data_IF_663027244450
#
_entry.id   IF_663027244450
#
_cell.length_a   1.000
_cell.length_b   1.000
_cell.length_c   1.000
_cell.angle_alpha   90.00
_cell.angle_beta   90.00
_cell.angle_gamma   90.00
#
_symmetry.space_group_name_H-M   'P 1'
#
loop_
_entity.id
_entity.type
_entity.pdbx_description
1 polymer ?
#
# COMPACT_ATOMS: atom_id res chain seq x y z
N UNK A 1 5.32 -16.51 -1.83
CA UNK A 1 6.72 -15.11 -2.59
C UNK A 1 7.32 -14.41 -1.21
N UNK A 2 6.13 -14.91 -0.31
CA UNK A 2 7.29 -14.26 0.55
C UNK A 2 8.32 -14.57 1.44
N UNK A 3 8.42 -16.26 1.50
CA UNK A 3 10.05 -16.52 1.65
C UNK A 3 11.36 -16.24 1.29
N UNK A 4 11.08 -15.85 -0.13
CA UNK A 4 12.16 -15.51 -1.17
C UNK A 4 12.47 -13.92 -0.34
N UNK A 5 11.97 -13.04 -0.26
CA UNK A 5 11.71 -11.50 0.22
C UNK A 5 12.73 -11.71 1.93
N UNK A 6 12.14 -12.26 2.48
CA UNK A 6 12.76 -12.50 4.00
C UNK A 6 14.12 -13.30 3.67
N UNK A 7 14.60 -14.16 3.31
CA UNK A 7 16.27 -14.19 2.43
C UNK A 7 16.92 -13.23 2.27
N UNK A 8 16.70 -12.55 1.06
CA UNK A 8 17.29 -11.34 0.70
C UNK A 8 17.08 -10.43 2.26
N UNK A 9 16.43 -10.22 2.43
CA UNK A 9 16.35 -9.11 3.57
C UNK A 9 17.50 -9.49 4.82
N UNK A 10 17.15 -10.53 5.14
CA UNK A 10 18.88 -11.43 5.96
C UNK A 10 19.47 -11.32 5.31
N UNK A 11 19.92 -11.42 4.06
CA UNK A 11 20.95 -11.56 3.45
C UNK A 11 21.96 -9.82 3.27
N UNK A 12 21.02 -8.86 3.00
CA UNK A 12 21.45 -7.73 3.04
C UNK A 12 21.81 -7.22 4.28
N UNK A 13 21.26 -7.50 5.60
CA UNK A 13 21.26 -7.01 6.95
C UNK A 13 22.67 -7.95 7.19
N UNK A 14 23.09 -8.87 6.68
CA UNK A 14 24.11 -9.69 7.18
C UNK A 14 25.23 -8.90 6.38
N UNK A 15 25.27 -8.61 4.85
CA UNK A 15 26.31 -7.68 4.31
C UNK A 15 25.91 -6.33 4.94
N UNK A 16 25.37 -5.91 5.01
CA UNK A 16 25.57 -4.11 5.77
C UNK A 16 25.93 -4.80 7.23
N UNK A 17 26.06 -5.74 8.09
CA UNK A 17 26.82 -6.04 9.61
C UNK A 17 28.61 -6.15 8.75
N UNK A 18 28.93 -7.02 7.75
CA UNK A 18 29.60 -7.04 7.63
C UNK A 18 30.78 -6.15 6.77
N UNK A 19 29.82 -5.19 5.82
CA UNK A 19 30.46 -3.70 5.72
C UNK A 19 30.79 -2.99 6.96
N UNK A 20 29.94 -2.81 8.08
CA UNK A 20 30.33 -1.93 8.99
C UNK A 20 31.41 -2.04 9.78
N UNK A 21 31.79 -3.97 9.78
CA UNK A 21 32.57 -4.10 10.85
C UNK A 21 34.09 -4.24 9.76
N UNK A 22 34.12 -4.33 8.36
CA UNK A 22 35.25 -4.24 7.75
C UNK A 22 35.48 -2.44 7.69
N UNK A 23 34.31 -1.49 7.71
CA UNK A 23 34.79 -0.59 7.92
C UNK A 23 35.74 0.66 9.34
N UNK A 24 35.10 -0.13 10.54
CA UNK A 24 35.63 -0.21 11.78
C UNK A 24 36.63 -0.83 12.17
N UNK A 25 36.99 -2.07 11.23
CA UNK A 25 38.31 -2.43 11.42
C UNK A 25 39.36 -1.22 10.47
N UNK A 26 39.15 -0.82 9.47
CA UNK A 26 39.69 0.17 8.59
C UNK A 26 39.95 1.54 9.48
N UNK A 27 39.35 2.06 10.58
CA UNK A 27 39.20 2.96 11.03
C UNK A 27 39.98 2.81 12.28
N UNK A 28 40.62 1.42 12.57
CA UNK A 28 41.13 0.66 14.23
C UNK A 28 42.48 0.97 13.29
N UNK A 29 42.86 -0.01 12.12
CA UNK A 29 43.93 0.27 11.65
C UNK A 29 44.46 1.82 11.29
N UNK A 30 44.01 2.51 10.80
CA UNK A 30 44.52 3.96 10.61
C UNK A 30 44.76 4.66 12.24
N UNK A 31 43.74 4.55 13.02
CA UNK A 31 44.12 4.71 14.28
C UNK A 31 45.50 4.01 15.08
N UNK A 32 45.53 3.10 15.31
CA UNK A 32 46.59 2.42 15.27
C UNK A 32 47.73 2.75 14.49
N UNK A 33 47.97 2.97 13.39
CA UNK A 33 48.85 3.27 12.59
C UNK A 33 49.26 4.88 12.76
N UNK A 34 48.32 5.40 13.36
CA UNK A 34 49.07 6.88 13.75
C UNK A 34 49.26 7.34 14.62
N UNK A 35 49.64 6.32 15.93
CA UNK A 35 49.98 6.03 17.21
C UNK A 35 51.21 5.19 17.78
N UNK A 36 52.18 4.94 16.77
CA UNK A 36 53.47 4.09 17.48
C UNK A 36 54.71 4.92 16.26
N UNK A 37 55.64 5.67 17.46
CA UNK A 37 56.93 6.12 17.76
C UNK A 37 57.42 7.53 16.90
N UNK A 38 57.79 8.31 17.22
CA UNK A 38 58.27 9.48 16.65
C UNK A 38 59.16 10.66 17.82
N UNK A 39 59.38 9.83 18.92
CA UNK A 39 60.69 11.00 19.51
C UNK A 39 61.92 10.79 19.47
N UNK A 40 62.61 11.77 19.28
CA UNK A 40 63.81 11.74 18.67
C UNK A 40 64.58 11.81 18.12
N UNK A 41 65.73 12.89 17.78
CA UNK A 41 66.62 12.76 17.23
C UNK A 41 66.66 13.59 15.53
N UNK A 42 67.35 14.53 14.98
CA UNK A 42 68.74 14.68 14.99
C UNK A 42 69.13 13.87 13.88
N UNK A 43 70.17 14.63 13.21
CA UNK A 43 71.29 13.69 12.17
C UNK A 43 70.60 13.12 10.71
N UNK A 44 70.80 13.86 9.81
CA UNK A 44 72.13 13.61 9.39
C UNK A 44 72.22 14.47 7.70
N UNK A 45 73.40 15.04 7.76
CA UNK A 45 74.05 16.37 6.94
C UNK A 45 74.44 14.22 5.57
N UNK A 46 74.01 14.71 4.71
CA UNK A 46 74.83 13.74 3.91
C UNK A 46 76.19 13.90 3.41
N UNK A 47 77.02 12.90 4.25
CA UNK A 47 78.57 12.68 3.82
C UNK A 47 78.61 11.58 2.72
N UNK A 48 78.99 12.01 1.81
CA UNK A 48 79.54 10.99 0.79
C UNK A 48 80.84 11.22 0.20
N UNK A 49 81.89 10.46 -0.51
CA UNK A 49 83.33 10.47 -0.46
C UNK A 49 83.78 10.89 -1.46
N UNK A 50 84.90 11.80 -1.78
CA UNK A 50 86.29 11.76 -2.09
C UNK A 50 87.46 12.58 -1.94
N UNK A 51 87.75 11.76 -1.28
CA UNK A 51 89.80 11.90 -0.93
C UNK A 51 89.96 12.01 -2.59
N UNK A 52 90.21 13.04 -2.99
CA UNK A 52 92.20 13.38 -3.48
C UNK A 52 92.40 14.83 -3.19
N UNK A 53 93.49 15.48 -2.72
CA UNK A 53 94.73 15.50 -3.15
C UNK A 53 94.52 16.91 -4.01
N UNK A 54 94.79 18.12 -3.45
CA UNK A 54 95.49 18.72 -3.91
C UNK A 54 95.97 20.01 -3.18
N UNK A 55 97.13 19.71 -2.68
CA UNK A 55 97.55 21.13 -1.26
C UNK A 55 98.45 21.74 -2.17
N UNK A 56 97.92 22.95 -3.03
CA UNK A 56 98.60 23.82 -3.27
C UNK A 56 97.95 25.44 -2.33
N UNK A 57 98.91 25.39 -1.36
CA UNK A 57 98.65 26.25 -0.59
C UNK A 57 100.20 27.13 -1.64
N UNK A 58 99.80 27.53 -2.11
CA UNK A 58 100.76 28.87 -3.24
C UNK A 58 100.96 29.85 -1.90
N UNK A 59 101.61 30.11 -1.18
CA UNK A 59 102.61 31.57 -0.88
C UNK A 59 103.50 31.63 -1.26
N UNK A 60 102.51 32.14 -2.05
CA UNK A 60 103.19 33.38 -3.04
C UNK A 60 103.39 35.07 -2.19
N UNK A 61 104.40 35.16 -1.01
CA UNK A 61 104.41 36.30 -0.68
C UNK A 61 105.36 36.71 -1.23
N UNK A 62 105.55 37.07 -2.76
CA UNK A 62 106.44 37.93 -3.21
C UNK A 62 106.62 39.37 -3.00
N UNK A 63 107.41 39.74 -1.55
CA UNK A 63 107.81 40.63 -1.12
C UNK A 63 108.96 40.73 -2.02
N UNK A 64 109.14 41.64 -3.42
CA UNK A 64 109.68 42.09 -4.63
C UNK A 64 110.21 43.28 -3.82
N UNK A 65 111.03 43.26 -2.71
CA UNK A 65 112.21 44.38 -2.97
C UNK A 65 113.02 45.02 -4.24
N UNK A 66 112.41 45.68 -4.73
CA UNK A 66 112.97 46.56 -5.91
C UNK A 66 114.36 47.27 -5.40
N UNK A 67 114.97 46.71 -5.62
CA UNK A 67 117.08 47.36 -5.24
C UNK A 67 118.06 46.44 -6.46
N UNK A 68 117.68 46.28 -7.91
CA UNK A 68 118.53 46.23 -8.58
C UNK A 68 117.36 46.55 -10.11
N UNK A 69 118.32 47.28 -10.62
CA UNK A 69 117.66 47.14 -12.70
C UNK A 69 117.90 45.94 -12.91
N UNK A 70 116.84 45.49 -13.32
CA UNK A 70 116.45 44.57 -14.22
C UNK A 70 115.97 45.20 -15.55
N UNK A 71 116.93 44.77 -16.85
CA UNK A 71 116.92 44.50 -17.72
C UNK A 71 116.64 44.00 -18.31
N UNK A 72 115.24 43.48 -19.23
CA UNK A 72 114.65 42.77 -19.94
C UNK A 72 115.19 42.84 -21.04
N UNK A 73 115.52 42.61 -22.18
CA UNK A 73 115.94 42.38 -23.22
C UNK A 73 115.18 42.57 -24.75
N UNK A 74 114.52 43.20 -25.48
CA UNK A 74 114.57 43.64 -26.63
C UNK A 74 113.07 43.96 -26.40
N UNK A 75 112.66 45.14 -26.70
CA UNK A 75 111.80 46.07 -27.08
C UNK A 75 110.42 46.69 -26.00
N UNK A 76 110.81 46.66 -24.80
CA UNK A 76 110.27 47.51 -24.05
C UNK A 76 110.88 49.02 -23.43
N UNK A 77 110.19 50.73 -23.59
CA UNK A 77 110.36 51.56 -23.54
C UNK A 77 110.85 51.42 -22.39
N UNK A 78 112.32 52.69 -21.58
CA UNK A 78 112.59 52.32 -20.46
C UNK A 78 112.38 53.69 -19.26
N UNK A 79 110.86 54.03 -19.61
CA UNK A 79 110.10 54.43 -18.34
C UNK A 79 108.70 53.91 -18.50
N UNK A 80 108.80 52.65 -18.44
CA UNK A 80 107.54 52.09 -17.72
C UNK A 80 107.73 51.29 -17.15
N UNK A 81 107.03 51.26 -16.02
CA UNK A 81 107.14 50.68 -14.37
C UNK A 81 106.32 49.36 -14.70
N UNK A 82 106.94 48.15 -15.12
CA UNK A 82 106.37 47.01 -15.21
C UNK A 82 106.36 46.80 -14.00
N UNK A 83 106.50 47.17 -12.41
CA UNK A 83 105.89 46.39 -11.50
C UNK A 83 104.20 46.87 -11.00
N UNK A 84 104.90 47.97 -11.35
CA UNK A 84 103.25 49.10 -10.84
C UNK A 84 101.81 48.41 -11.97
N UNK A 85 102.33 47.60 -13.41
CA UNK A 85 101.52 46.92 -14.08
C UNK A 85 101.29 45.78 -13.52
N UNK A 86 102.47 44.96 -13.11
CA UNK A 86 101.69 43.75 -12.20
C UNK A 86 100.64 44.03 -11.46
N UNK A 87 101.04 44.59 -10.40
CA UNK A 87 100.57 44.66 -9.14
C UNK A 87 99.13 45.63 -9.94
N UNK A 88 98.61 45.98 -11.14
CA UNK A 88 97.46 46.61 -11.01
C UNK A 88 96.56 45.14 -11.72
N UNK A 89 97.36 44.41 -12.60
CA UNK A 89 96.60 43.46 -13.24
C UNK A 89 96.24 42.42 -11.93
N UNK A 90 97.07 42.05 -10.86
CA UNK A 90 97.43 41.20 -9.89
C UNK A 90 95.89 41.67 -9.04
N UNK A 91 95.77 43.16 -8.66
CA UNK A 91 94.67 43.07 -8.07
C UNK A 91 93.16 43.04 -9.23
N UNK A 92 93.32 43.41 -10.33
CA UNK A 92 92.08 43.49 -10.94
C UNK A 92 91.74 41.55 -11.22
N UNK A 93 92.97 40.83 -10.80
CA UNK A 93 92.43 38.76 -10.90
C UNK A 93 91.93 38.93 -9.61
N UNK A 94 92.50 39.56 -8.64
CA UNK A 94 91.78 39.05 -7.31
C UNK A 94 90.22 40.39 -7.47
N UNK A 95 90.19 41.04 -7.65
CA UNK A 95 88.54 41.40 -7.52
C UNK A 95 87.99 40.99 -8.81
N UNK A 96 88.37 40.58 -9.84
CA UNK A 96 87.48 39.47 -10.75
C UNK A 96 86.90 38.23 -10.10
N UNK A 97 88.08 37.67 -9.19
CA UNK A 97 87.86 36.08 -8.65
C UNK A 97 86.87 36.36 -7.70
N UNK A 98 86.84 37.23 -6.73
CA UNK A 98 85.94 38.01 -5.86
C UNK A 98 84.79 38.03 -6.51
N UNK A 99 84.48 38.64 -7.60
CA UNK A 99 82.71 38.89 -7.99
C UNK A 99 83.16 37.64 -8.43
N UNK A 100 83.76 36.49 -9.75
CA UNK A 100 83.21 35.52 -10.02
C UNK A 100 82.51 34.49 -9.00
N UNK A 101 83.45 34.32 -7.59
CA UNK A 101 83.10 33.46 -6.67
C UNK A 101 81.31 34.06 -6.04
N UNK A 102 81.46 34.89 -5.63
CA UNK A 102 80.25 35.80 -5.31
C UNK A 102 79.23 35.17 -6.05
N UNK A 103 79.10 35.50 -7.70
CA UNK A 103 78.24 35.50 -8.37
C UNK A 103 78.04 33.98 -8.30
N UNK A 104 78.44 32.71 -8.35
CA UNK A 104 78.51 31.70 -8.52
C UNK A 104 77.33 31.35 -7.09
N UNK A 105 78.08 31.56 -6.09
CA UNK A 105 77.56 31.40 -4.97
C UNK A 105 76.38 31.96 -4.96
N UNK A 106 75.80 33.36 -5.18
CA UNK A 106 74.70 33.65 -5.75
C UNK A 106 73.60 33.19 -6.74
N UNK A 107 74.16 32.22 -7.63
CA UNK A 107 73.38 31.62 -8.88
C UNK A 107 73.12 30.08 -8.17
N UNK A 108 74.08 29.54 -7.07
CA UNK A 108 73.54 28.50 -6.53
C UNK A 108 72.62 29.03 -5.38
N UNK A 109 72.54 30.05 -5.05
CA UNK A 109 71.45 30.87 -3.67
C UNK A 109 70.33 30.76 -4.48
N UNK A 110 70.20 31.36 -5.86
CA UNK A 110 69.55 31.33 -6.82
C UNK A 110 68.18 30.16 -7.25
N UNK A 111 69.04 29.34 -7.81
CA UNK A 111 68.73 27.82 -7.84
C UNK A 111 67.82 27.52 -7.19
N UNK A 112 68.57 27.78 -5.64
CA UNK A 112 67.53 27.02 -4.53
C UNK A 112 66.64 27.72 -4.05
N UNK A 113 66.28 29.11 -3.97
CA UNK A 113 64.47 29.62 -4.09
C UNK A 113 63.87 28.94 -4.74
N UNK A 114 64.69 28.88 -5.94
CA UNK A 114 63.54 28.31 -7.46
C UNK A 114 62.92 27.01 -6.97
N UNK A 115 64.25 26.03 -6.40
CA UNK A 115 63.42 24.73 -6.01
C UNK A 115 62.01 25.15 -5.23
N UNK A 116 62.48 25.96 -4.18
CA UNK A 116 61.39 25.98 -3.01
C UNK A 116 60.09 26.66 -3.23
N UNK A 117 60.01 27.69 -4.19
CA UNK A 117 58.93 28.48 -4.99
C UNK A 117 58.17 27.40 -5.96
N UNK A 118 58.86 26.37 -6.69
CA UNK A 118 58.31 25.43 -7.46
C UNK A 118 57.57 24.64 -6.28
N UNK A 119 58.20 23.82 -5.42
CA UNK A 119 57.64 23.54 -4.67
C UNK A 119 56.13 23.85 -3.47
N UNK A 120 56.31 24.85 -3.26
CA UNK A 120 55.52 25.94 -3.29
C UNK A 120 53.77 25.82 -4.16
N UNK A 121 54.46 26.34 -5.14
CA UNK A 121 53.59 26.19 -6.28
C UNK A 121 52.80 24.94 -6.68
N UNK A 122 53.26 24.12 -6.54
CA UNK A 122 52.78 22.36 -6.92
C UNK A 122 52.32 22.04 -5.39
N UNK A 123 52.39 22.39 -4.64
CA UNK A 123 51.46 22.45 -3.21
C UNK A 123 50.51 23.15 -3.40
N UNK A 124 50.43 24.44 -3.14
CA UNK A 124 49.35 25.42 -3.64
C UNK A 124 48.47 24.94 -5.02
N UNK A 125 49.01 24.23 -5.76
CA UNK A 125 48.12 23.97 -6.85
C UNK A 125 47.54 22.32 -6.97
N UNK A 126 48.47 22.16 -5.65
CA UNK A 126 47.88 20.64 -5.23
C UNK A 126 46.80 20.73 -4.41
N UNK A 127 46.88 21.94 -3.84
CA UNK A 127 45.32 22.46 -2.55
C UNK A 127 44.31 22.83 -3.15
N UNK A 128 44.62 23.09 -4.26
CA UNK A 128 43.55 24.59 -5.28
C UNK A 128 42.35 23.28 -5.63
N UNK A 129 43.11 22.74 -6.57
CA UNK A 129 42.49 21.14 -7.05
C UNK A 129 41.24 20.81 -6.31
N UNK A 130 42.21 20.01 -4.60
CA UNK A 130 41.32 19.16 -3.80
C UNK A 130 40.14 20.42 -3.26
N UNK A 131 40.10 21.57 -3.27
CA UNK A 131 39.43 22.84 -2.69
C UNK A 131 37.93 22.67 -4.03
N UNK A 132 38.89 22.64 -4.95
CA UNK A 132 37.61 23.05 -6.03
C UNK A 132 36.87 21.34 -6.38
N UNK A 133 37.71 20.38 -5.97
CA UNK A 133 36.60 19.08 -5.91
C UNK A 133 35.78 19.07 -4.80
N UNK A 134 36.27 19.15 -3.55
CA UNK A 134 34.99 19.43 -2.69
C UNK A 134 34.08 20.70 -2.96
N UNK A 135 34.55 21.86 -2.91
CA UNK A 135 33.36 22.49 -3.77
C UNK A 135 32.72 22.27 -4.57
N UNK A 136 33.10 21.45 -5.48
CA UNK A 136 31.96 20.60 -6.83
C UNK A 136 31.07 19.61 -6.08
N UNK A 137 31.89 18.79 -5.28
CA UNK A 137 31.26 17.84 -4.51
C UNK A 137 29.72 18.59 -3.39
N UNK A 138 30.08 19.57 -2.34
CA UNK A 138 29.25 19.97 -2.02
C UNK A 138 28.20 20.71 -2.75
N UNK A 139 28.00 21.24 -3.88
CA UNK A 139 27.36 22.09 -4.57
C UNK A 139 26.49 21.47 -4.88
N UNK A 140 26.78 20.12 -5.03
CA UNK A 140 25.51 19.09 -5.43
C UNK A 140 24.16 18.73 -4.08
N UNK A 141 25.04 19.23 -2.74
CA UNK A 141 23.86 19.11 -1.68
C UNK A 141 22.49 19.64 -1.65
N UNK A 142 22.44 20.69 -2.13
CA UNK A 142 20.89 21.53 -2.26
C UNK A 142 20.05 20.75 -3.26
N UNK A 143 20.83 19.69 -4.56
CA UNK A 143 19.86 19.42 -5.69
C UNK A 143 19.29 18.24 -4.86
N UNK A 144 19.88 17.38 -4.12
CA UNK A 144 19.80 16.83 -3.49
C UNK A 144 18.87 16.57 -2.36
N UNK A 145 18.93 17.81 -1.44
CA UNK A 145 17.48 18.33 -0.61
C UNK A 145 16.67 18.52 -1.58
N UNK A 146 16.27 19.27 -2.53
CA UNK A 146 15.26 19.57 -3.34
C UNK A 146 14.68 18.07 -4.02
N UNK A 147 15.30 17.02 -4.00
CA UNK A 147 15.07 15.84 -5.14
C UNK A 147 14.91 15.30 -3.29
N UNK A 148 15.06 15.15 -2.15
CA UNK A 148 14.53 14.53 -0.83
C UNK A 148 13.16 15.05 -0.51
N UNK A 149 13.22 16.34 -0.65
CA UNK A 149 11.93 16.96 -0.74
C UNK A 149 11.11 16.98 -1.28
N UNK A 150 11.25 16.99 -2.59
CA UNK A 150 10.07 16.10 -4.07
C UNK A 150 9.71 14.93 -3.78
N UNK A 151 10.58 13.74 -3.03
CA UNK A 151 10.11 12.62 -2.78
C UNK A 151 9.05 12.47 -1.26
N UNK A 152 9.02 13.50 -0.41
CA UNK A 152 8.73 13.41 0.75
C UNK A 152 7.21 13.89 0.32
N UNK A 153 7.14 15.03 -0.60
CA UNK A 153 6.36 15.39 -0.89
C UNK A 153 5.22 14.45 -1.66
N UNK A 154 5.98 13.41 -2.57
CA UNK A 154 5.08 12.37 -3.47
C UNK A 154 4.30 11.33 -2.10
N UNK A 155 5.26 11.37 -1.16
CA UNK A 155 5.11 10.31 0.23
C UNK A 155 3.80 10.83 0.87
N UNK A 156 3.59 12.50 1.26
CA UNK A 156 2.53 13.04 1.34
C UNK A 156 1.42 12.52 0.72
N UNK A 157 0.99 13.23 -0.60
CA UNK A 157 0.24 12.59 -1.61
C UNK A 157 0.02 11.33 -1.39
N UNK A 158 0.88 10.40 -0.99
CA UNK A 158 0.47 9.23 -1.50
C UNK A 158 -0.38 8.60 0.00
N UNK A 159 0.16 9.15 1.03
CA UNK A 159 -0.60 8.94 2.19
C UNK A 159 -1.84 9.51 2.47
N UNK A 160 -2.22 10.83 1.76
CA UNK A 160 -3.40 11.25 1.37
C UNK A 160 -4.31 10.81 0.88
N UNK A 161 -3.81 9.93 -0.25
CA UNK A 161 -4.41 8.64 -1.16
C UNK A 161 -5.07 8.22 -0.52
N UNK A 162 -3.97 7.28 0.48
CA UNK A 162 -4.69 6.30 1.29
C UNK A 162 -5.38 6.44 2.47
N UNK A 163 -5.33 7.41 2.59
CA UNK A 163 -6.55 7.64 3.81
C UNK A 163 -7.72 7.96 3.17
N UNK A 164 -7.78 8.54 2.07
CA UNK A 164 -9.38 8.85 1.05
C UNK A 164 -9.68 7.19 0.38
N UNK A 165 -8.69 6.36 0.53
CA UNK A 165 -9.44 5.19 -0.35
C UNK A 165 -9.52 4.07 1.06
N UNK A 166 -9.29 4.46 2.04
CA UNK A 166 -9.89 3.72 3.43
C UNK A 166 -11.12 4.18 3.75
N UNK A 167 -11.09 5.65 3.43
CA UNK A 167 -12.89 6.70 3.24
C UNK A 167 -14.17 5.62 2.62
N UNK A 168 -13.49 5.59 1.46
CA UNK A 168 -14.55 5.13 0.42
C UNK A 168 -14.96 3.71 0.07
N UNK A 169 -13.42 2.92 1.39
CA UNK A 169 -13.70 1.27 1.41
C UNK A 169 -14.89 1.47 2.40
N UNK A 170 -14.72 2.36 3.53
CA UNK A 170 -16.10 1.96 4.37
C UNK A 170 -17.13 2.77 4.30
N UNK A 171 -17.28 2.81 3.32
CA UNK A 171 -18.58 3.36 2.42
C UNK A 171 -19.11 2.14 1.74
N UNK A 172 -17.99 1.61 0.95
CA UNK A 172 -18.49 0.75 0.15
C UNK A 172 -18.60 -0.65 1.26
N UNK A 173 -18.38 -1.05 2.30
CA UNK A 173 -19.01 -1.59 3.48
C UNK A 173 -19.88 -1.25 3.77
N UNK A 174 -20.42 -0.22 3.68
CA UNK A 174 -22.25 0.16 4.48
C UNK A 174 -23.21 -0.10 3.70
N UNK A 175 -22.61 0.01 2.24
CA UNK A 175 -23.43 0.12 1.17
C UNK A 175 -23.64 -1.77 1.11
N UNK A 176 -22.73 -2.63 1.37
CA UNK A 176 -23.03 -4.04 1.11
C UNK A 176 -23.83 -4.38 1.91
N UNK A 177 -23.24 -3.44 3.50
CA UNK A 177 -24.82 -4.31 4.77
C UNK A 177 -25.97 -3.94 4.69
N UNK A 178 -25.79 -2.42 3.90
CA UNK A 178 -27.26 -1.91 3.44
C UNK A 178 -28.29 -2.98 2.14
N UNK A 179 -27.30 -3.11 1.19
CA UNK A 179 -27.52 -4.53 0.06
C UNK A 179 -27.76 -5.84 0.91
N UNK A 180 -27.18 -6.12 1.78
CA UNK A 180 -27.55 -7.38 2.30
C UNK A 180 -29.21 -7.19 3.14
N UNK A 181 -28.90 -6.34 3.92
CA UNK A 181 -30.09 -6.27 4.75
C UNK A 181 -31.74 -6.35 3.66
N UNK A 182 -31.29 -5.02 2.30
CA UNK A 182 -32.36 -5.08 1.73
C UNK A 182 -33.22 -6.59 1.50
N UNK A 183 -31.85 -7.31 0.68
CA UNK A 183 -32.05 -9.08 0.26
C UNK A 183 -32.71 -9.83 1.27
N UNK A 184 -32.41 -9.51 2.72
CA UNK A 184 -32.94 -10.24 3.80
C UNK A 184 -34.62 -9.22 3.94
N UNK A 185 -34.38 -8.63 3.94
CA UNK A 185 -35.86 -8.16 4.20
C UNK A 185 -37.02 -8.31 3.28
N UNK A 186 -36.71 -8.48 1.62
CA UNK A 186 -37.10 -8.96 0.71
C UNK A 186 -37.36 -10.45 0.60
N UNK A 187 -36.46 -11.18 1.09
CA UNK A 187 -36.83 -12.57 1.29
C UNK A 187 -37.72 -12.71 2.35
N UNK A 188 -37.68 -12.17 3.56
CA UNK A 188 -38.92 -12.40 4.13
C UNK A 188 -40.29 -11.82 4.00
N UNK A 189 -40.31 -10.27 3.78
CA UNK A 189 -41.16 -10.36 2.81
C UNK A 189 -42.19 -11.38 1.56
N UNK A 190 -41.46 -12.11 1.03
CA UNK A 190 -41.44 -13.46 -0.17
C UNK A 190 -42.13 -14.30 0.79
N UNK A 191 -41.96 -14.65 1.69
CA UNK A 191 -41.76 -15.82 2.97
C UNK A 191 -43.24 -15.74 3.64
N UNK A 192 -43.52 -14.26 3.58
CA UNK A 192 -45.00 -13.89 4.43
C UNK A 192 -45.58 -14.61 3.41
N UNK A 193 -45.63 -13.39 2.14
CA UNK A 193 -46.29 -13.55 1.26
C UNK A 193 -46.58 -15.01 0.78
N UNK A 194 -45.79 -15.44 0.36
CA UNK A 194 -46.17 -17.43 -0.12
C UNK A 194 -46.65 -17.79 1.22
N UNK A 195 -46.06 -18.01 2.46
CA UNK A 195 -47.61 -18.34 3.82
C UNK A 195 -48.95 -18.02 3.24
N UNK A 196 -48.70 -16.44 3.38
CA UNK A 196 -50.40 -16.09 3.46
C UNK A 196 -51.51 -16.95 2.06
N UNK A 197 -50.63 -16.42 0.99
CA UNK A 197 -51.29 -17.63 -0.08
C UNK A 197 -51.82 -18.87 0.38
N UNK A 198 -50.65 -19.53 1.00
CA UNK A 198 -50.62 -20.51 1.36
C UNK A 198 -52.15 -21.32 2.12
N UNK A 199 -52.29 -20.13 3.06
CA UNK A 199 -53.31 -20.23 4.05
C UNK A 199 -54.43 -19.95 3.54
N UNK A 200 -54.77 -19.03 2.31
CA UNK A 200 -55.77 -18.59 1.54
C UNK A 200 -56.42 -19.82 0.82
N UNK A 201 -55.26 -20.48 0.36
CA UNK A 201 -55.44 -21.90 -0.92
C UNK A 201 -55.80 -22.88 0.15
N UNK A 202 -55.43 -23.20 1.59
CA UNK A 202 -55.91 -24.19 2.46
C UNK A 202 -57.42 -23.94 3.08
N UNK A 203 -57.94 -22.38 3.55
CA UNK A 203 -59.06 -21.73 3.50
C UNK A 203 -60.19 -22.06 2.59
N UNK A 204 -60.22 -21.83 0.92
CA UNK A 204 -60.99 -22.04 0.15
C UNK A 204 -60.89 -23.84 -0.35
N UNK A 205 -60.15 -24.48 -0.10
CA UNK A 205 -60.27 -25.97 -0.04
C UNK A 205 -60.93 -26.57 1.34
N UNK A 206 -61.36 -25.81 2.48
CA UNK A 206 -61.74 -26.50 3.20
C UNK A 206 -63.27 -25.90 3.07
N UNK A 207 -63.25 -24.80 2.51
CA UNK A 207 -64.83 -23.90 2.27
C UNK A 207 -65.40 -25.19 1.42
N UNK A 208 -64.55 -25.82 0.18
CA UNK A 208 -65.09 -26.31 -1.03
C UNK A 208 -65.44 -27.75 -0.10
N UNK A 209 -64.44 -28.61 0.52
CA UNK A 209 -64.96 -29.44 1.25
C UNK A 209 -66.11 -29.17 1.95
N UNK A 210 -65.91 -28.30 2.99
CA UNK A 210 -67.85 -28.03 3.39
C UNK A 210 -69.03 -28.63 2.43
N UNK A 211 -68.41 -26.82 1.54
CA UNK A 211 -69.82 -27.16 0.51
C UNK A 211 -70.03 -28.37 0.07
N UNK A 212 -69.48 -29.48 -0.47
CA UNK A 212 -69.28 -30.45 -1.32
C UNK A 212 -70.23 -31.46 -0.17
N UNK A 213 -69.83 -31.69 1.03
CA UNK A 213 -70.12 -32.54 2.08
C UNK A 213 -71.69 -32.40 2.35
N UNK A 214 -71.84 -30.81 2.55
CA UNK A 214 -73.11 -30.02 2.57
C UNK A 214 -74.01 -30.68 1.59
N UNK A 215 -74.09 -30.57 0.07
CA UNK A 215 -74.58 -30.39 -0.90
C UNK A 215 -75.06 -32.36 -0.99
N UNK A 216 -73.92 -33.34 -0.97
CA UNK A 216 -73.98 -34.53 -0.86
C UNK A 216 -75.25 -35.08 0.35
N UNK A 217 -75.28 -34.18 1.43
CA UNK A 217 -76.15 -34.59 2.45
C UNK A 217 -77.60 -34.14 1.84
N UNK A 218 -77.71 -32.78 1.38
CA UNK A 218 -79.17 -32.41 1.01
C UNK A 218 -79.66 -33.82 -0.08
N UNK A 219 -78.56 -33.84 -0.95
CA UNK A 219 -78.90 -35.10 -2.10
C UNK A 219 -79.59 -36.50 -1.93
N UNK A 220 -78.93 -37.12 -0.59
CA UNK A 220 -79.31 -38.10 -0.17
C UNK A 220 -80.46 -37.40 0.57
N UNK A 221 -80.83 -36.49 1.78
CA UNK A 221 -82.10 -36.44 2.25
C UNK A 221 -82.88 -36.05 0.55
N UNK A 222 -83.28 -35.27 0.19
CA UNK A 222 -84.10 -35.51 -1.04
C UNK A 222 -84.33 -36.74 -1.53
N UNK A 223 -82.99 -37.46 -1.53
CA UNK A 223 -83.43 -38.58 -2.25
C UNK A 223 -84.20 -39.55 -1.24
N UNK A 224 -84.15 -39.77 0.30
CA UNK A 224 -84.83 -40.55 1.26
C UNK A 224 -86.24 -40.01 0.88
N UNK A 225 -86.93 -38.64 0.64
CA UNK A 225 -87.83 -38.19 0.45
C UNK A 225 -88.72 -38.32 -0.51
N UNK A 226 -88.07 -38.51 -1.97
CA UNK A 226 -88.44 -38.98 -3.12
C UNK A 226 -88.73 -40.26 -2.95
N UNK A 227 -88.24 -41.47 -2.35
CA UNK A 227 -88.40 -42.72 -2.04
C UNK A 227 -89.61 -42.70 -1.11
N UNK A 228 -89.71 -42.12 0.26
CA UNK A 228 -90.44 -42.10 0.75
C UNK A 228 -92.15 -41.72 0.40
N UNK A 229 -92.02 -40.59 -1.14
CA UNK A 229 -93.04 -39.98 -1.69
C UNK A 229 -93.54 -41.20 -2.47
N UNK A 230 -92.55 -41.84 -3.02
CA UNK A 230 -92.89 -43.13 -4.43
C UNK A 230 -93.75 -44.49 -3.30
N UNK A 231 -93.06 -44.36 -2.41
CA UNK A 231 -93.48 -45.16 -1.49
C UNK A 231 -94.80 -45.22 -0.93
N UNK A 232 -95.08 -44.34 -0.13
CA UNK A 232 -96.45 -43.52 -0.59
C UNK A 232 -97.69 -43.52 -1.21
N UNK A 233 -97.07 -43.28 -2.55
CA UNK A 233 -97.89 -43.38 -3.93
C UNK A 233 -98.17 -44.38 -4.09
N UNK A 234 -97.78 -45.61 -4.32
CA UNK A 234 -97.40 -47.27 -4.50
C UNK A 234 -98.70 -47.72 -3.58
N UNK A 235 -98.43 -47.28 -2.29
CA UNK A 235 -99.96 -47.57 -1.57
C UNK A 235 -100.99 -47.18 -1.42
N UNK A 236 -101.01 -45.99 -2.22
CA UNK A 236 -102.64 -45.06 -2.42
C UNK A 236 -103.00 -45.62 -3.78
N UNK A 237 -102.06 -45.85 -4.70
CA UNK A 237 -102.31 -46.46 -6.46
C UNK A 237 -102.89 -47.92 -5.68
N UNK A 238 -102.23 -48.94 -4.83
CA UNK A 238 -102.52 -49.73 -4.52
C UNK A 238 -103.83 -50.10 -3.87
N UNK A 239 -103.99 -49.16 -2.72
CA UNK A 239 -105.71 -49.40 -2.33
C UNK A 239 -106.44 -48.37 -3.30
N UNK A 240 -106.59 -47.67 -4.10
CA UNK A 240 -107.47 -47.67 -5.11
C UNK A 240 -107.95 -48.64 -5.98
N UNK A 241 -106.86 -49.35 -6.71
CA UNK A 241 -107.29 -50.58 -7.47
C UNK A 241 -107.85 -51.11 -6.59
N UNK A 242 -107.71 -51.74 -5.53
CA UNK A 242 -108.65 -52.66 -4.11
C UNK A 242 -110.20 -51.46 -4.18
N UNK A 243 -110.02 -50.27 -3.96
CA UNK A 243 -111.43 -49.64 -3.99
C UNK A 243 -112.39 -49.66 -5.72
N UNK A 244 -110.96 -49.77 -6.24
CA UNK A 244 -112.03 -49.82 -8.05
C UNK A 244 -112.61 -51.26 -7.90
N UNK A 245 -111.69 -52.06 -8.06
CA UNK A 245 -112.30 -53.55 -7.71
C UNK A 245 -113.27 -53.61 -6.99
N UNK A 246 -113.34 -53.33 -5.75
CA UNK A 246 -114.97 -53.84 -5.20
C UNK A 246 -115.95 -52.72 -5.70
N UNK A 247 -115.76 -51.20 -6.17
CA UNK A 247 -116.62 -50.90 -6.78
C UNK A 247 -117.41 -51.50 -8.10
N UNK A 248 -116.35 -52.34 -8.94
CA UNK A 248 -117.12 -53.17 -10.04
C UNK A 248 -117.59 -54.95 -9.73
N UNK A 249 -117.29 -55.19 -8.55
CA UNK A 249 -118.03 -55.96 -7.44
C UNK A 249 -119.49 -55.87 -7.51
N UNK A 250 -119.21 -54.43 -6.19
CA UNK A 250 -120.84 -54.00 -5.90
C UNK A 250 -121.26 -53.12 -6.24
N UNK A 251 -120.91 -52.64 -7.23
CA UNK A 251 -121.83 -51.56 -8.00
C UNK A 251 -121.94 -49.75 -7.21
N UNK A 252 -121.31 -50.32 -5.88
CA UNK A 252 -121.44 -48.75 -5.00
C UNK A 252 -120.03 -48.99 -3.92
N UNK A 253 -119.27 -47.52 -4.04
CA UNK A 253 -117.80 -47.26 -3.43
C UNK A 253 -118.28 -47.63 -1.49
N UNK A 254 -117.68 -48.07 -0.70
CA UNK A 254 -117.96 -47.88 0.46
C UNK A 254 -117.20 -46.94 0.67
N UNK A 255 -118.11 -45.36 0.99
CA UNK A 255 -117.34 -44.16 1.19
C UNK A 255 -116.57 -44.55 2.54
N UNK A 256 -115.62 -44.04 2.39
CA UNK A 256 -114.06 -43.61 3.56
C UNK A 256 -115.28 -42.90 4.25
N UNK A 257 -115.69 -43.32 5.32
CA UNK A 257 -116.10 -42.40 6.36
C UNK A 257 -115.21 -41.79 6.73
N UNK A 258 -114.88 -40.62 6.83
CA UNK A 258 -114.10 -39.51 7.38
C UNK A 258 -114.03 -39.64 8.88
N UNK A 259 -113.13 -40.79 9.65
CA UNK A 259 -113.11 -41.21 10.89
C UNK A 259 -113.13 -39.41 11.52
N UNK A 260 -113.72 -39.26 11.99
CA UNK A 260 -114.56 -38.24 12.69
C UNK A 260 -113.00 -37.61 13.23
N UNK A 261 -112.88 -36.37 12.09
CA UNK A 261 -112.08 -35.02 12.64
C UNK A 261 -112.93 -33.92 12.69
N UNK A 262 -113.80 -33.43 13.81
CA UNK A 262 -114.08 -32.10 14.00
C UNK A 262 -114.49 -31.27 12.80
N UNK A 263 -115.63 -31.30 12.39
CA UNK A 263 -116.88 -29.84 11.98
C UNK A 263 -115.66 -28.62 12.28
N UNK A 264 -114.33 -28.64 11.20
CA UNK A 264 -114.12 -26.99 11.68
C UNK A 264 -113.96 -26.84 9.22
N UNK A 265 -115.06 -25.75 9.47
CA UNK A 265 -115.15 -25.74 7.78
C UNK A 265 -113.71 -24.50 7.85
N UNK A 266 -111.99 -24.97 7.69
CA UNK A 266 -111.24 -24.06 7.42
C UNK A 266 -111.17 -23.77 6.08
N UNK A 267 -111.21 -22.48 5.91
CA UNK A 267 -111.57 -21.55 4.69
C UNK A 267 -109.67 -21.71 4.96
N UNK A 268 -109.39 -21.31 3.33
CA UNK A 268 -107.87 -20.78 3.13
C UNK A 268 -107.19 -19.73 3.90
N UNK A 269 -108.32 -18.97 4.56
CA UNK A 269 -107.88 -17.84 5.61
C UNK A 269 -107.24 -18.56 6.79
N UNK A 270 -107.52 -19.50 7.35
CA UNK A 270 -107.06 -19.92 8.06
C UNK A 270 -106.19 -21.42 8.41
N UNK A 271 -105.26 -21.51 7.51
CA UNK A 271 -104.42 -21.91 6.94
C UNK A 271 -103.16 -21.40 7.92
N UNK A 272 -102.90 -21.17 9.22
CA UNK A 272 -101.75 -21.22 9.70
C UNK A 272 -100.65 -22.25 9.78
N UNK A 273 -99.69 -21.43 8.39
CA UNK A 273 -98.59 -22.80 8.30
C UNK A 273 -98.31 -22.57 9.69
N UNK A 274 -98.44 -23.73 10.31
CA UNK A 274 -97.29 -24.01 11.83
C UNK A 274 -95.86 -23.39 11.08
N UNK A 275 -96.03 -22.16 11.69
CA UNK A 275 -94.18 -21.87 11.61
C UNK A 275 -93.66 -22.77 12.70
N UNK A 276 -93.00 -23.62 11.73
CA UNK A 276 -92.03 -24.47 12.76
C UNK A 276 -90.89 -23.82 13.29
N UNK A 277 -90.97 -22.52 13.83
CA UNK A 277 -90.29 -21.18 14.15
C UNK A 277 -89.27 -22.03 15.23
N UNK A 278 -88.84 -22.82 16.05
CA UNK A 278 -88.39 -23.25 16.99
C UNK A 278 -86.93 -23.78 15.92
N UNK A 279 -87.17 -24.47 15.17
CA UNK A 279 -85.96 -24.90 13.78
C UNK A 279 -85.56 -24.11 13.05
N UNK A 280 -86.37 -23.37 12.64
CA UNK A 280 -86.02 -22.28 11.41
C UNK A 280 -85.57 -21.44 11.80
N UNK A 281 -85.55 -20.75 13.12
CA UNK A 281 -85.40 -19.19 13.77
C UNK A 281 -83.55 -19.88 14.06
N UNK A 282 -83.10 -20.80 14.49
CA UNK A 282 -82.03 -21.36 14.77
C UNK A 282 -81.35 -21.79 13.14
N UNK A 283 -81.57 -21.98 12.60
CA UNK A 283 -81.23 -22.47 11.32
C UNK A 283 -80.59 -21.15 10.48
N UNK A 284 -81.64 -19.98 10.84
CA UNK A 284 -81.41 -18.76 9.93
C UNK A 284 -80.24 -18.30 11.26
N UNK A 285 -80.40 -18.18 12.08
CA UNK A 285 -79.50 -17.34 13.26
C UNK A 285 -78.46 -18.49 12.97
N UNK A 286 -77.89 -19.12 12.48
CA UNK A 286 -76.36 -19.99 12.39
C UNK A 286 -75.60 -19.93 11.18
N UNK A 287 -76.92 -19.35 10.16
CA UNK A 287 -76.66 -19.62 8.77
C UNK A 287 -76.05 -17.84 8.69
N UNK A 288 -76.33 -17.09 9.47
CA UNK A 288 -75.78 -15.68 9.55
C UNK A 288 -74.36 -15.44 10.12
N UNK A 289 -74.22 -16.19 10.92
CA UNK A 289 -73.10 -16.18 12.26
C UNK A 289 -71.52 -17.39 12.61
N UNK A 290 -72.50 -17.78 11.21
CA UNK A 290 -71.27 -19.26 10.51
C UNK A 290 -70.15 -18.81 10.00
#
# INVERSE_FOLDING_TARGET
>A
MFGSLKKKLSSAIQEGIVISESLQQQYRQRVSSGNGSGQSSAATTPTSPLGLNESLSSSRSSSLYLGAPFHLTDGVPPHLNVAAGCSLLAKYEDDWQQIHVANEENAERAAAVATQITAVQERASGQRKTISDLSGSLAGIPTLITKLQASIETLHALEDMGKQLEIELEKLEDLCEECELQEFMLEKQFELSRHKQKKLNELEKYRHHIASRHQAKIQDHEQQLRKLQRERQAVFDDAFRGDMEEYKQHGQLTKIQAAQATSNKLALEEVVLEANEVETKDALEQFLNG
#
